data_IF_265168180558
#
_entry.id   IF_265168180558
#
_cell.length_a   1.000
_cell.length_b   1.000
_cell.length_c   1.000
_cell.angle_alpha   90.00
_cell.angle_beta   90.00
_cell.angle_gamma   90.00
#
_symmetry.space_group_name_H-M   'P 1'
#
loop_
_entity.id
_entity.type
_entity.pdbx_description
1 polymer ?
#
# COMPACT_ATOMS: atom_id res chain seq x y z
N UNK A 1 16.15 -30.73 32.87
CA UNK A 1 16.32 -29.14 31.37
C UNK A 1 14.92 -28.41 31.70
N UNK A 2 15.18 -26.93 32.90
CA UNK A 2 14.36 -26.50 32.71
C UNK A 2 13.85 -25.47 31.74
N UNK A 3 12.87 -25.78 31.09
CA UNK A 3 12.21 -25.24 29.61
C UNK A 3 12.11 -23.82 30.14
N UNK A 4 12.65 -22.75 29.32
CA UNK A 4 12.43 -21.52 29.72
C UNK A 4 10.99 -20.81 28.37
N UNK A 5 10.36 -20.07 28.94
CA UNK A 5 9.36 -19.59 27.98
C UNK A 5 10.06 -18.61 27.20
N UNK A 6 10.50 -18.61 25.74
CA UNK A 6 11.19 -17.67 25.00
C UNK A 6 10.26 -16.72 24.36
N UNK A 7 8.90 -17.01 23.90
CA UNK A 7 7.77 -16.13 23.44
C UNK A 7 6.37 -16.51 24.16
N UNK A 8 5.58 -15.61 23.37
CA UNK A 8 3.59 -15.74 24.21
C UNK A 8 3.41 -15.26 22.87
N UNK A 9 2.45 -15.81 22.08
CA UNK A 9 1.91 -15.63 20.83
C UNK A 9 0.17 -15.50 21.52
N UNK A 10 -0.25 -14.51 21.93
CA UNK A 10 -1.83 -14.82 21.47
C UNK A 10 -2.53 -14.37 20.60
N UNK A 11 -3.56 -15.02 20.20
CA UNK A 11 -5.01 -13.72 19.71
C UNK A 11 -6.19 -14.10 20.52
N UNK A 12 -6.86 -12.82 20.19
CA UNK A 12 -8.00 -12.68 21.14
C UNK A 12 -8.75 -11.37 19.98
N UNK A 13 -10.08 -12.04 20.22
CA UNK A 13 -11.40 -11.46 19.02
C UNK A 13 -11.42 -10.42 19.09
N UNK A 14 -10.84 -9.76 20.67
CA UNK A 14 -11.07 -7.54 21.05
C UNK A 14 -10.38 -6.99 20.09
N UNK A 15 -11.02 -5.64 20.19
CA UNK A 15 -9.96 -4.38 19.03
C UNK A 15 -8.54 -4.28 19.01
N UNK A 16 -7.49 -4.72 20.28
CA UNK A 16 -6.33 -5.16 19.89
C UNK A 16 -5.86 -6.19 19.45
N UNK A 17 -6.46 -7.11 19.59
CA UNK A 17 -6.22 -8.41 18.77
C UNK A 17 -5.16 -9.05 19.66
N UNK A 18 -4.17 -9.01 19.23
CA UNK A 18 -2.49 -9.53 19.94
C UNK A 18 -2.25 -8.94 21.11
N UNK A 19 -1.21 -10.46 21.53
CA UNK A 19 -1.32 -9.84 23.05
C UNK A 19 -1.59 -9.04 24.13
N UNK A 20 -3.29 -8.65 23.74
CA UNK A 20 -4.32 -7.43 24.67
C UNK A 20 -4.27 -8.22 26.09
N UNK A 21 -4.79 -7.00 26.71
CA UNK A 21 -4.76 -7.06 28.38
C UNK A 21 -5.13 -8.28 28.80
N UNK A 22 -6.43 -8.95 27.82
CA UNK A 22 -7.54 -10.32 27.90
C UNK A 22 -6.10 -11.77 27.52
N UNK A 23 -5.31 -11.74 26.86
CA UNK A 23 -4.26 -12.31 26.83
C UNK A 23 -3.38 -12.60 27.75
N UNK A 24 -2.96 -11.23 28.13
CA UNK A 24 -1.93 -11.59 29.47
C UNK A 24 -2.84 -11.86 30.70
N UNK A 25 -4.35 -11.79 31.19
CA UNK A 25 -5.61 -12.14 32.11
C UNK A 25 -5.36 -13.97 32.04
N UNK A 26 -5.27 -14.02 30.70
CA UNK A 26 -5.02 -15.84 30.78
C UNK A 26 -4.35 -16.34 30.94
N UNK A 27 -2.86 -15.79 30.62
CA UNK A 27 -1.61 -16.43 31.00
C UNK A 27 -1.55 -16.54 32.67
N UNK A 28 -1.75 -14.68 32.86
CA UNK A 28 -1.83 -15.12 34.51
C UNK A 28 -2.83 -15.53 35.48
N UNK A 29 -4.15 -16.19 34.70
CA UNK A 29 -4.80 -17.11 35.28
C UNK A 29 -4.22 -18.16 35.16
N UNK A 30 -3.81 -18.86 34.23
CA UNK A 30 -3.16 -20.25 33.81
C UNK A 30 -1.84 -20.26 34.32
N UNK A 31 -0.94 -18.99 35.22
CA UNK A 31 0.13 -19.02 35.47
C UNK A 31 0.20 -19.88 37.28
N UNK A 32 -0.24 -19.94 37.99
CA UNK A 32 -0.59 -21.32 39.05
C UNK A 32 -0.20 -22.73 38.56
N UNK A 33 -1.08 -22.93 37.73
CA UNK A 33 -1.46 -23.99 37.12
C UNK A 33 0.13 -25.05 36.38
N UNK A 34 0.47 -23.90 35.58
CA UNK A 34 1.43 -24.04 34.87
C UNK A 34 2.89 -24.13 35.49
N UNK A 35 3.23 -23.18 36.83
CA UNK A 35 4.06 -23.27 37.84
C UNK A 35 3.97 -24.79 38.74
N UNK A 36 2.22 -25.19 38.59
CA UNK A 36 2.40 -26.47 39.57
C UNK A 36 2.62 -28.03 39.09
N UNK A 37 2.70 -27.23 37.66
CA UNK A 37 2.96 -28.64 36.23
C UNK A 37 4.69 -28.95 36.41
N UNK A 38 5.43 -28.72 37.50
CA UNK A 38 6.74 -29.43 37.95
C UNK A 38 6.60 -30.90 38.30
N UNK A 39 5.37 -30.66 38.56
CA UNK A 39 5.06 -32.63 38.69
C UNK A 39 3.55 -33.38 38.81
N UNK A 40 3.31 -33.98 37.81
CA UNK A 40 2.29 -34.95 37.57
C UNK A 40 1.32 -34.37 36.78
N UNK A 41 0.67 -35.61 35.85
CA UNK A 41 -0.99 -35.33 34.94
C UNK A 41 -1.72 -34.47 34.88
N UNK A 42 -2.04 -34.51 33.37
CA UNK A 42 -2.98 -33.04 32.94
C UNK A 42 -4.39 -33.33 33.34
N UNK A 43 -4.51 -32.19 33.81
CA UNK A 43 -6.43 -32.11 34.85
C UNK A 43 -6.84 -32.29 33.20
N UNK A 44 -8.47 -33.15 33.09
CA UNK A 44 -9.44 -33.06 32.00
C UNK A 44 -9.99 -32.21 31.74
N UNK A 45 -9.67 -31.21 30.59
CA UNK A 45 -10.42 -30.01 30.61
C UNK A 45 -12.39 -30.54 30.43
N UNK A 46 -12.89 -29.93 31.45
CA UNK A 46 -14.25 -30.06 31.02
C UNK A 46 -14.80 -29.52 29.64
N UNK A 47 -15.95 -30.25 29.29
CA UNK A 47 -16.20 -30.07 28.09
C UNK A 47 -17.24 -28.58 27.92
N UNK A 48 -17.04 -27.83 27.58
CA UNK A 48 -17.85 -26.61 26.70
C UNK A 48 -18.92 -27.27 25.52
N UNK A 49 -19.89 -27.10 25.83
CA UNK A 49 -21.14 -27.25 25.22
C UNK A 49 -20.99 -27.23 23.73
N UNK A 50 -20.38 -28.33 23.06
CA UNK A 50 -20.72 -27.75 21.32
C UNK A 50 -21.57 -27.09 20.75
N UNK A 51 -21.41 -25.67 20.13
CA UNK A 51 -21.96 -25.27 18.94
C UNK A 51 -22.74 -26.26 17.90
N UNK A 52 -23.56 -26.44 17.26
CA UNK A 52 -23.80 -27.63 16.43
C UNK A 52 -22.76 -27.27 15.07
N UNK A 53 -22.43 -28.99 14.96
CA UNK A 53 -21.45 -29.11 14.34
C UNK A 53 -21.80 -28.62 12.79
N UNK A 54 -21.40 -27.76 12.32
CA UNK A 54 -21.04 -26.96 10.82
C UNK A 54 -19.18 -28.38 10.41
N UNK A 55 -19.01 -28.27 9.66
CA UNK A 55 -18.24 -28.48 9.35
C UNK A 55 -16.69 -27.35 10.07
N UNK A 56 -15.76 -28.05 10.25
CA UNK A 56 -14.73 -27.25 11.26
C UNK A 56 -14.30 -26.32 10.45
N UNK A 57 -14.24 -24.99 10.23
CA UNK A 57 -13.66 -24.25 9.84
C UNK A 57 -12.09 -24.43 9.80
N UNK A 58 -11.42 -24.80 9.03
CA UNK A 58 -9.88 -25.01 8.57
C UNK A 58 -9.34 -23.66 8.12
N UNK A 59 -8.87 -22.77 9.00
CA UNK A 59 -8.57 -21.83 8.92
C UNK A 59 -6.71 -21.78 8.61
N UNK A 60 -6.19 -20.71 8.47
CA UNK A 60 -4.70 -20.68 7.71
C UNK A 60 -4.16 -21.28 7.04
N UNK A 61 -2.40 -21.84 7.14
CA UNK A 61 -1.88 -22.84 6.60
C UNK A 61 -2.40 -24.04 5.58
N UNK A 62 -3.74 -24.67 6.54
CA UNK A 62 -4.23 -25.68 6.71
C UNK A 62 -5.12 -25.77 5.32
N UNK A 63 -6.08 -24.06 5.54
CA UNK A 63 -6.88 -23.78 4.72
C UNK A 63 -6.82 -23.96 3.10
N UNK A 64 -5.45 -23.53 2.93
CA UNK A 64 -4.92 -22.91 2.29
C UNK A 64 -4.43 -24.01 0.94
N UNK A 65 -3.45 -25.43 2.16
CA UNK A 65 -3.35 -26.83 1.53
C UNK A 65 -4.79 -27.61 0.95
N UNK A 66 -5.75 -27.45 1.94
CA UNK A 66 -7.01 -28.13 1.82
C UNK A 66 -7.40 -27.37 -0.07
N UNK A 67 -7.64 -25.96 -0.25
CA UNK A 67 -7.36 -25.17 -1.48
C UNK A 67 -7.09 -25.85 -2.41
N UNK A 68 -5.73 -26.34 -2.33
CA UNK A 68 -4.68 -26.73 -3.45
C UNK A 68 -5.22 -28.57 -3.62
N UNK A 69 -5.65 -28.99 -3.03
CA UNK A 69 -5.98 -30.19 -2.77
C UNK A 69 -7.13 -30.42 -3.38
N UNK A 70 -7.90 -29.89 -3.05
CA UNK A 70 -9.73 -30.02 -3.37
C UNK A 70 -9.64 -28.99 -5.39
N UNK A 71 -8.30 -28.95 -5.29
CA UNK A 71 -8.01 -28.07 -6.83
C UNK A 71 -7.66 -29.30 -7.82
N UNK A 72 -6.83 -30.29 -7.42
CA UNK A 72 -6.58 -31.50 -7.65
C UNK A 72 -7.76 -32.33 -8.12
N UNK A 73 -8.84 -32.20 -7.31
CA UNK A 73 -9.72 -33.35 -7.60
C UNK A 73 -10.80 -32.80 -8.46
N UNK A 74 -10.92 -31.17 -8.64
CA UNK A 74 -11.89 -30.82 -9.25
C UNK A 74 -11.78 -31.80 -11.15
N UNK A 75 -12.75 -31.74 -11.35
CA UNK A 75 -13.15 -32.59 -12.75
C UNK A 75 -12.60 -31.50 -13.45
N UNK A 76 -11.35 -31.78 -14.50
CA UNK A 76 -10.86 -31.00 -15.35
C UNK A 76 -11.68 -30.92 -16.48
N UNK A 77 -12.91 -29.53 -16.28
CA UNK A 77 -13.78 -29.95 -17.43
C UNK A 77 -13.04 -29.35 -18.99
N UNK A 78 -12.84 -30.39 -19.56
CA UNK A 78 -12.77 -30.32 -20.90
C UNK A 78 -12.70 -29.26 -22.21
N UNK A 79 -13.75 -28.71 -21.46
CA UNK A 79 -13.99 -27.53 -22.34
C UNK A 79 -12.89 -26.03 -21.84
N UNK A 80 -12.03 -26.17 -20.40
CA UNK A 80 -11.51 -25.57 -20.16
C UNK A 80 -10.16 -25.62 -21.36
N UNK A 81 -9.60 -26.31 -21.52
CA UNK A 81 -8.65 -26.45 -22.68
C UNK A 81 -8.85 -25.99 -23.65
N UNK A 82 -10.19 -25.59 -24.21
CA UNK A 82 -10.74 -25.07 -25.44
C UNK A 82 -11.13 -23.96 -25.07
N UNK A 83 -11.32 -23.13 -24.24
CA UNK A 83 -11.32 -21.87 -23.79
C UNK A 83 -10.13 -20.99 -23.62
N UNK A 84 -9.35 -20.06 -24.22
CA UNK A 84 -8.03 -19.73 -23.37
C UNK A 84 -8.74 -18.07 -22.52
N UNK A 85 -9.13 -18.30 -21.97
CA UNK A 85 -9.38 -17.26 -20.94
C UNK A 85 -9.57 -17.24 -19.63
N UNK A 86 -9.30 -16.37 -19.15
CA UNK A 86 -9.69 -15.23 -17.80
C UNK A 86 -9.74 -16.64 -16.51
N UNK A 87 -8.78 -16.63 -16.11
CA UNK A 87 -8.12 -16.96 -14.07
C UNK A 87 -7.92 -15.70 -13.62
N UNK A 88 -8.45 -15.70 -12.29
CA UNK A 88 -8.49 -14.19 -11.79
C UNK A 88 -7.15 -14.78 -11.10
N UNK A 89 -6.31 -13.05 -11.18
CA UNK A 89 -4.93 -12.97 -10.88
C UNK A 89 -4.78 -11.70 -9.33
N UNK A 90 -4.20 -11.61 -9.27
CA UNK A 90 -3.49 -11.03 -7.79
C UNK A 90 -2.67 -9.14 -8.74
N UNK A 91 -3.18 -8.54 -8.51
CA UNK A 91 -2.77 -7.12 -9.34
C UNK A 91 -2.13 -6.22 -8.30
N UNK A 92 -1.49 -5.37 -8.68
CA UNK A 92 -0.76 -4.20 -7.57
C UNK A 92 -1.09 -2.96 -8.23
N UNK A 93 -1.55 -1.89 -7.08
CA UNK A 93 -1.49 -0.60 -7.49
C UNK A 93 -0.72 0.35 -6.74
N UNK A 94 0.09 1.11 -7.39
CA UNK A 94 1.09 1.82 -6.83
C UNK A 94 0.72 3.19 -6.47
N UNK A 95 0.55 4.07 -5.66
CA UNK A 95 0.53 5.33 -5.89
C UNK A 95 1.10 6.23 -4.98
N UNK A 96 1.55 7.63 -4.83
CA UNK A 96 1.69 8.49 -4.14
C UNK A 96 0.33 8.75 -2.46
N UNK A 97 1.08 8.43 -1.51
CA UNK A 97 0.14 9.05 -0.39
C UNK A 97 0.24 10.42 -0.51
N UNK A 98 -0.96 10.86 0.49
CA UNK A 98 -0.82 12.23 0.67
C UNK A 98 0.18 13.14 1.59
N UNK A 99 1.12 12.00 1.85
CA UNK A 99 2.31 12.41 3.17
C UNK A 99 3.72 12.00 2.35
N UNK A 100 3.73 11.59 1.04
CA UNK A 100 4.98 10.99 0.23
C UNK A 100 5.04 9.99 0.65
N UNK A 101 4.39 8.70 0.78
CA UNK A 101 4.95 7.33 1.04
C UNK A 101 4.38 6.45 0.10
N UNK A 102 5.16 5.74 -0.28
CA UNK A 102 4.70 4.59 -1.60
C UNK A 102 3.60 4.00 -0.73
N UNK A 103 2.26 3.94 -1.36
CA UNK A 103 1.21 2.94 -0.78
C UNK A 103 0.94 1.97 -2.13
N UNK A 104 0.71 0.55 -1.42
CA UNK A 104 0.45 -0.68 -2.45
C UNK A 104 -0.89 -1.00 -1.75
N UNK A 105 -1.59 -1.23 -3.11
CA UNK A 105 -3.36 -1.43 -2.49
C UNK A 105 -3.12 -3.30 -4.05
N UNK A 106 -3.61 -4.25 -3.11
CA UNK A 106 -3.40 -5.34 -3.99
C UNK A 106 -4.83 -5.78 -4.22
N UNK A 107 -5.41 -6.07 -5.50
CA UNK A 107 -6.43 -6.51 -6.05
C UNK A 107 -6.57 -8.12 -6.61
N UNK A 108 -7.87 -8.64 -6.12
CA UNK A 108 -7.89 -10.01 -7.05
C UNK A 108 -8.85 -9.11 -8.27
N UNK A 109 -8.47 -9.82 -9.31
CA UNK A 109 -8.65 -9.10 -10.94
C UNK A 109 -8.62 -10.22 -11.67
N UNK A 110 -10.11 -10.37 -12.64
CA UNK A 110 -9.79 -11.31 -13.75
C UNK A 110 -9.68 -10.41 -15.23
N UNK A 111 -9.00 -11.13 -15.97
CA UNK A 111 -8.36 -10.21 -17.36
C UNK A 111 -9.34 -11.08 -18.01
N UNK A 112 -9.91 -10.13 -18.96
CA UNK A 112 -11.01 -10.63 -19.93
C UNK A 112 -10.47 -11.07 -21.02
N UNK A 113 -11.29 -11.56 -22.27
CA UNK A 113 -10.59 -12.31 -23.80
C UNK A 113 -10.19 -10.93 -24.53
N UNK A 114 -10.69 -9.94 -24.42
CA UNK A 114 -10.06 -8.51 -24.96
C UNK A 114 -8.49 -7.99 -24.62
N UNK A 115 -8.43 -8.71 -23.00
CA UNK A 115 -6.54 -8.17 -22.18
C UNK A 115 -6.90 -7.10 -21.20
N UNK A 116 -8.34 -6.25 -21.75
CA UNK A 116 -8.56 -5.74 -20.21
C UNK A 116 -9.28 -6.45 -19.11
N UNK A 117 -9.63 -5.62 -18.32
CA UNK A 117 -9.17 -5.72 -16.62
C UNK A 117 -11.19 -5.79 -16.47
N UNK A 118 -11.46 -6.58 -15.56
CA UNK A 118 -12.54 -6.73 -14.94
C UNK A 118 -13.47 -5.34 -14.57
N UNK A 119 -14.60 -5.20 -14.94
CA UNK A 119 -15.12 -3.50 -14.06
C UNK A 119 -15.38 -3.84 -12.78
N UNK A 120 -15.07 -4.54 -12.16
CA UNK A 120 -15.61 -4.69 -10.59
C UNK A 120 -13.62 -5.97 -9.93
N UNK A 121 -12.98 -4.66 -9.82
CA UNK A 121 -11.93 -5.44 -8.94
C UNK A 121 -12.19 -5.49 -7.60
N UNK A 122 -12.26 -6.20 -7.14
CA UNK A 122 -11.81 -6.55 -5.51
C UNK A 122 -10.92 -6.56 -4.33
N UNK A 123 -10.83 -5.65 -4.06
CA UNK A 123 -9.93 -5.39 -3.17
C UNK A 123 -9.66 -6.37 -2.28
N UNK A 124 -7.97 -6.56 -1.78
CA UNK A 124 -7.46 -7.83 -1.60
C UNK A 124 -6.27 -7.32 -0.31
N UNK A 125 -6.65 -7.56 1.19
CA UNK A 125 -5.98 -7.33 1.81
C UNK A 125 -5.31 -9.02 2.37
N UNK A 126 -3.77 -9.10 2.35
CA UNK A 126 -3.44 -10.45 2.76
C UNK A 126 -3.38 -10.15 3.83
N UNK A 127 -3.60 -11.48 4.64
CA UNK A 127 -3.99 -11.55 6.25
C UNK A 127 -2.33 -11.67 6.77
N UNK A 128 -2.36 -12.75 7.91
CA UNK A 128 -1.16 -12.12 8.34
C UNK A 128 -0.26 -14.10 7.79
N UNK A 129 -1.13 -14.84 7.28
CA UNK A 129 -0.60 -16.43 6.59
C UNK A 129 -0.49 -15.63 5.05
N UNK A 130 0.54 -16.43 4.62
CA UNK A 130 0.92 -16.04 3.27
C UNK A 130 -0.25 -16.58 2.19
N UNK A 131 -1.04 -15.94 1.35
CA UNK A 131 -2.26 -16.36 0.84
C UNK A 131 -1.76 -17.44 -0.09
N UNK A 132 -2.74 -18.28 -0.06
CA UNK A 132 -2.79 -19.24 -0.88
C UNK A 132 -3.83 -19.74 -1.86
N UNK A 133 -4.99 -18.77 -2.18
CA UNK A 133 -6.08 -18.85 -3.16
C UNK A 133 -4.92 -18.71 -4.44
N UNK A 134 -6.27 -19.85 -5.66
CA UNK A 134 -5.55 -20.21 -7.18
C UNK A 134 -5.17 -18.69 -8.02
N UNK A 135 -5.65 -17.20 -7.03
CA UNK A 135 -5.35 -16.20 -7.83
C UNK A 135 -3.85 -15.51 -7.33
N UNK A 136 -3.28 -16.57 -6.55
CA UNK A 136 -1.69 -15.39 -6.35
C UNK A 136 -1.10 -16.95 -7.02
N UNK A 137 -0.25 -15.89 -7.58
CA UNK A 137 1.03 -16.90 -8.52
C UNK A 137 2.25 -17.34 -7.47
N UNK A 138 3.70 -17.64 -7.96
CA UNK A 138 5.16 -17.82 -7.35
C UNK A 138 5.56 -17.01 -6.85
N UNK A 139 5.59 -16.23 -8.35
CA UNK A 139 6.31 -14.57 -8.23
C UNK A 139 5.66 -13.90 -7.15
N UNK A 140 3.99 -14.09 -7.06
CA UNK A 140 3.87 -12.64 -5.75
C UNK A 140 4.29 -13.22 -4.35
N UNK A 141 4.71 -14.38 -4.21
CA UNK A 141 5.18 -15.15 -2.58
C UNK A 141 6.01 -14.01 -1.91
N UNK A 142 7.33 -13.74 -2.78
CA UNK A 142 8.33 -13.13 -2.57
C UNK A 142 7.95 -11.90 -2.24
N UNK A 143 6.98 -11.18 -3.01
CA UNK A 143 6.75 -9.74 -3.07
C UNK A 143 6.01 -9.51 -2.17
N UNK A 144 5.01 -10.15 -1.44
CA UNK A 144 4.23 -10.46 -0.12
C UNK A 144 4.71 -10.82 0.87
N UNK A 145 5.92 -11.57 0.69
CA UNK A 145 7.25 -11.44 2.31
C UNK A 145 8.16 -10.43 2.44
N UNK A 146 7.90 -9.72 1.45
CA UNK A 146 8.74 -8.06 1.70
C UNK A 146 7.90 -7.01 1.81
N UNK A 147 7.12 -7.10 1.40
CA UNK A 147 5.34 -6.19 1.63
C UNK A 147 5.61 -6.24 3.05
N UNK A 148 5.07 -7.62 3.53
CA UNK A 148 5.22 -8.03 4.95
C UNK A 148 6.18 -7.41 6.05
N UNK A 149 7.45 -8.06 5.78
CA UNK A 149 8.08 -7.54 6.38
C UNK A 149 8.81 -6.27 6.70
N UNK A 150 8.13 -5.40 5.50
CA UNK A 150 8.20 -3.90 5.34
C UNK A 150 7.25 -2.93 6.04
N UNK A 151 6.63 -3.50 6.57
CA UNK A 151 5.16 -3.24 6.77
C UNK A 151 5.30 -3.24 8.35
N UNK A 152 6.10 -4.01 8.85
CA UNK A 152 6.12 -4.89 10.53
C UNK A 152 6.29 -3.78 11.31
N UNK A 153 6.59 -2.31 11.26
CA UNK A 153 7.00 -1.03 12.12
C UNK A 153 5.04 -0.84 12.45
N UNK A 154 4.18 -1.51 11.86
CA UNK A 154 2.79 -0.93 12.56
C UNK A 154 1.83 -0.15 11.37
N UNK A 155 0.81 -0.73 11.21
CA UNK A 155 -0.24 -0.27 10.65
C UNK A 155 -0.50 1.41 10.62
N UNK A 156 -0.25 2.59 9.84
CA UNK A 156 -0.99 3.57 9.60
C UNK A 156 -2.20 3.12 9.01
N UNK A 157 -3.21 3.39 9.67
CA UNK A 157 -4.69 3.02 9.22
C UNK A 157 -5.43 3.35 8.13
N UNK A 158 -5.31 2.32 7.29
CA UNK A 158 -6.20 2.12 5.80
C UNK A 158 -5.96 0.84 5.36
N UNK A 159 -6.79 0.50 4.03
CA UNK A 159 -6.73 -0.15 2.60
C UNK A 159 -5.08 0.14 2.42
N UNK A 160 -4.34 -1.39 2.46
CA UNK A 160 -2.81 -1.21 1.68
C UNK A 160 -1.94 -0.72 2.49
N UNK A 161 -0.48 -1.01 1.91
CA UNK A 161 0.44 -0.98 2.58
C UNK A 161 1.29 0.30 2.30
N UNK A 162 1.91 0.91 3.22
CA UNK A 162 2.15 2.51 3.19
C UNK A 162 3.61 2.29 3.91
N UNK A 163 4.61 2.43 2.92
CA UNK A 163 6.08 2.50 2.33
C UNK A 163 6.88 3.94 2.55
N UNK A 164 7.31 4.34 3.54
CA UNK A 164 7.91 5.49 3.57
C UNK A 164 9.72 5.27 3.34
N UNK A 165 9.99 5.99 1.88
CA UNK A 165 11.53 5.46 2.48
C UNK A 165 12.37 5.85 2.43
N UNK A 166 12.11 7.43 3.33
CA UNK A 166 12.73 7.94 4.03
C UNK A 166 13.43 6.67 5.28
N UNK A 167 12.55 5.84 5.77
CA UNK A 167 12.89 4.94 6.63
C UNK A 167 13.42 3.60 6.60
N UNK A 168 13.89 3.53 4.69
CA UNK A 168 14.67 2.01 4.30
C UNK A 168 16.26 2.25 3.73
N UNK A 169 16.97 1.81 3.88
CA UNK A 169 17.94 1.97 2.76
C UNK A 169 17.82 2.26 1.12
N UNK A 170 18.92 3.06 0.80
CA UNK A 170 18.42 3.59 -0.42
C UNK A 170 17.99 2.19 -1.64
N UNK A 171 17.49 2.16 -2.42
CA UNK A 171 16.76 1.15 -3.39
C UNK A 171 15.81 0.34 -3.07
N UNK A 172 15.74 0.19 -1.55
CA UNK A 172 15.18 -1.12 -1.17
C UNK A 172 13.77 -1.14 -1.87
N UNK A 173 12.98 0.10 -1.74
CA UNK A 173 11.64 0.35 -2.48
C UNK A 173 11.60 0.35 -4.00
N UNK A 174 12.39 0.59 -4.42
CA UNK A 174 12.77 0.18 -6.16
C UNK A 174 12.73 -0.64 -6.18
N UNK A 175 14.04 -1.65 -5.85
CA UNK A 175 14.16 -3.10 -6.36
C UNK A 175 12.54 -3.64 -5.70
N UNK A 176 11.57 -2.95 -4.58
CA UNK A 176 10.31 -4.09 -4.75
C UNK A 176 9.62 -3.68 -5.74
N UNK A 177 9.45 -2.40 -6.24
CA UNK A 177 8.82 -1.62 -7.54
C UNK A 177 9.55 -2.36 -9.01
N UNK A 178 10.56 -2.89 -9.28
CA UNK A 178 11.31 -3.79 -9.67
C UNK A 178 10.61 -5.37 -10.14
N UNK A 179 10.63 -5.60 -8.91
CA UNK A 179 9.93 -7.00 -8.79
C UNK A 179 8.37 -7.04 -9.03
N UNK A 180 7.68 -6.20 -8.59
CA UNK A 180 6.58 -6.27 -8.39
C UNK A 180 6.08 -5.72 -10.26
N UNK A 181 6.87 -5.07 -11.29
CA UNK A 181 6.85 -4.68 -12.24
C UNK A 181 7.24 -5.93 -13.27
N UNK A 182 7.88 -6.53 -12.65
CA UNK A 182 8.58 -8.20 -13.48
C UNK A 182 6.82 -8.73 -13.77
N UNK A 183 6.13 -9.13 -12.82
CA UNK A 183 4.33 -9.94 -12.89
C UNK A 183 3.68 -9.28 -13.98
N UNK A 184 4.38 -8.25 -14.81
CA UNK A 184 3.50 -7.65 -15.42
C UNK A 184 1.49 -6.91 -15.16
N UNK A 185 1.57 -7.36 -13.95
CA UNK A 185 0.53 -7.12 -13.14
C UNK A 185 0.68 -5.59 -12.51
N UNK A 186 1.78 -4.97 -12.62
CA UNK A 186 1.66 -3.91 -11.65
C UNK A 186 0.88 -2.53 -12.39
N UNK A 187 -0.06 -1.24 -11.54
CA UNK A 187 -0.91 -0.58 -12.27
C UNK A 187 -0.07 1.18 -11.37
N UNK A 188 -0.24 1.92 -12.22
CA UNK A 188 -0.02 3.61 -11.36
C UNK A 188 -1.04 4.17 -11.18
N UNK A 189 -1.30 4.38 -9.42
CA UNK A 189 -2.28 6.05 -10.00
C UNK A 189 -4.30 5.10 -9.89
N UNK A 190 -4.45 4.57 -11.23
CA UNK A 190 -5.32 4.19 -11.40
C UNK A 190 -5.19 2.65 -11.79
N UNK A 191 -5.96 1.53 -12.03
CA UNK A 191 -6.38 0.36 -12.47
C UNK A 191 -6.63 0.33 -14.06
N UNK A 192 -7.07 1.72 -14.63
CA UNK A 192 -7.03 2.11 -16.06
C UNK A 192 -5.88 2.47 -16.54
N UNK A 193 -4.78 2.52 -15.63
CA UNK A 193 -3.67 3.04 -16.90
C UNK A 193 -2.67 1.29 -17.11
N UNK A 194 -2.27 1.57 -18.38
CA UNK A 194 -1.20 0.76 -18.74
C UNK A 194 -0.52 0.07 -17.82
N UNK A 195 -0.11 -1.16 -17.65
CA UNK A 195 0.94 -1.63 -16.88
C UNK A 195 2.09 -1.39 -17.08
N UNK A 196 2.32 -1.21 -15.64
CA UNK A 196 4.40 -0.59 -15.60
C UNK A 196 5.31 -1.29 -16.24
N UNK A 197 6.12 -0.18 -17.14
CA UNK A 197 6.96 -1.25 -17.69
C UNK A 197 8.54 -0.82 -16.89
N UNK A 198 9.37 -1.33 -16.96
CA UNK A 198 10.45 -1.19 -16.27
C UNK A 198 11.62 -0.25 -17.21
N UNK A 199 11.24 1.12 -17.14
CA UNK A 199 12.28 1.90 -18.52
C UNK A 199 13.55 2.71 -17.91
N UNK A 200 14.56 3.23 -18.99
CA UNK A 200 16.03 4.04 -18.78
C UNK A 200 15.08 5.07 -17.91
N UNK A 201 16.26 5.22 -17.12
CA UNK A 201 15.93 6.74 -16.00
C UNK A 201 15.93 7.87 -17.06
N UNK A 202 15.27 8.70 -17.11
CA UNK A 202 13.86 9.94 -17.46
C UNK A 202 14.94 11.56 -16.72
N UNK A 203 15.26 12.34 -17.52
CA UNK A 203 15.30 13.66 -17.59
C UNK A 203 14.45 14.80 -17.30
N UNK A 204 14.36 15.18 -15.84
CA UNK A 204 13.03 15.91 -15.30
C UNK A 204 13.03 16.85 -14.41
N UNK A 205 12.71 17.70 -14.52
CA UNK A 205 12.90 19.18 -14.15
C UNK A 205 11.80 19.48 -12.62
N UNK A 206 11.93 20.49 -11.89
CA UNK A 206 10.35 20.87 -10.78
C UNK A 206 9.83 22.36 -11.93
N UNK A 207 8.31 22.37 -11.60
CA UNK A 207 7.57 23.75 -11.82
C UNK A 207 6.80 23.65 -11.14
N UNK A 208 6.23 25.02 -11.24
CA UNK A 208 5.50 25.64 -10.67
C UNK A 208 4.01 25.75 -11.39
N UNK A 209 2.70 25.07 -10.79
CA UNK A 209 1.81 25.01 -11.61
C UNK A 209 0.86 25.95 -10.36
N UNK A 210 -0.24 26.93 -10.88
CA UNK A 210 -1.00 27.41 -10.66
C UNK A 210 -2.35 26.76 -10.12
N UNK A 211 -3.29 26.80 -8.82
CA UNK A 211 -4.37 25.43 -8.61
C UNK A 211 -5.29 26.42 -8.70
N UNK A 212 -6.52 26.42 -8.23
CA UNK A 212 -7.28 27.05 -7.51
C UNK A 212 -7.22 28.12 -6.59
N UNK A 213 -7.89 29.56 -6.44
CA UNK A 213 -7.16 30.46 -5.61
C UNK A 213 -6.22 31.03 -5.61
N UNK A 214 -5.51 30.97 -6.12
CA UNK A 214 -3.90 31.61 -6.05
C UNK A 214 -3.24 30.34 -5.49
N UNK A 215 -3.13 28.89 -5.21
CA UNK A 215 -2.60 28.07 -4.84
C UNK A 215 -1.15 27.42 -5.76
N UNK A 216 -0.22 27.40 -5.41
CA UNK A 216 0.51 26.91 -6.00
C UNK A 216 1.01 25.38 -5.87
N UNK A 217 1.21 24.18 -7.12
CA UNK A 217 1.87 23.02 -6.61
C UNK A 217 2.78 22.82 -7.67
N UNK A 218 4.11 22.19 -6.75
CA UNK A 218 5.33 22.09 -7.81
C UNK A 218 4.83 20.18 -8.69
N UNK A 219 5.08 20.44 -9.71
CA UNK A 219 5.10 19.67 -10.92
C UNK A 219 6.25 19.06 -11.65
N UNK A 220 6.54 17.76 -12.10
CA UNK A 220 7.53 17.27 -12.76
C UNK A 220 7.26 17.11 -14.03
N UNK A 221 8.06 17.81 -14.74
CA UNK A 221 8.55 18.17 -16.18
C UNK A 221 9.26 17.09 -16.68
N UNK A 222 9.38 16.46 -17.89
CA UNK A 222 10.19 15.92 -18.60
C UNK A 222 10.91 16.71 -19.48
N UNK A 223 12.13 16.55 -20.34
CA UNK A 223 13.04 17.67 -21.45
C UNK A 223 11.83 18.05 -22.72
N UNK A 224 10.84 17.30 -22.63
CA UNK A 224 9.72 17.72 -23.33
C UNK A 224 8.47 18.04 -23.15
N UNK A 225 8.39 19.29 -22.07
CA UNK A 225 7.84 19.64 -21.25
C UNK A 225 6.03 19.15 -20.69
N UNK A 226 6.13 17.56 -20.22
CA UNK A 226 5.19 16.59 -20.03
C UNK A 226 5.25 16.46 -18.70
N UNK A 227 4.18 16.85 -18.25
CA UNK A 227 4.10 16.38 -16.72
C UNK A 227 4.06 14.97 -16.81
N UNK A 228 4.97 14.15 -15.67
CA UNK A 228 5.37 13.00 -15.16
C UNK A 228 4.56 13.09 -13.32
N UNK A 229 4.39 11.99 -13.37
CA UNK A 229 3.68 11.11 -12.12
C UNK A 229 5.11 10.94 -11.66
N UNK A 230 4.83 10.88 -9.98
CA UNK A 230 6.27 10.05 -9.28
C UNK A 230 5.36 9.35 -8.14
N UNK A 231 5.95 8.02 -8.17
CA UNK A 231 6.41 6.99 -7.02
C UNK A 231 7.64 7.51 -6.11
N UNK A 232 6.70 7.63 -4.65
CA UNK A 232 7.47 8.19 -3.89
C UNK A 232 8.94 6.85 -2.60
N UNK A 233 9.63 6.23 -3.86
CA UNK A 233 10.92 5.39 -3.53
C UNK A 233 12.02 6.67 -2.85
N UNK A 234 13.55 6.05 -3.27
CA UNK A 234 14.58 6.70 -2.94
C UNK A 234 15.43 5.68 -3.83
N UNK A 235 15.78 6.45 -4.82
CA UNK A 235 15.43 7.45 -5.36
C UNK A 235 13.97 7.79 -6.21
N UNK A 236 13.35 8.85 -5.99
CA UNK A 236 11.89 8.99 -6.85
C UNK A 236 11.71 8.21 -7.97
N UNK A 237 10.70 7.74 -8.62
CA UNK A 237 10.46 6.78 -9.49
C UNK A 237 9.32 7.69 -10.47
N UNK A 238 9.76 8.08 -11.85
CA UNK A 238 8.77 8.56 -12.93
C UNK A 238 7.62 7.32 -13.20
N UNK A 239 6.17 8.12 -13.44
CA UNK A 239 5.52 7.43 -14.02
C UNK A 239 5.22 8.17 -15.03
N UNK A 240 5.25 7.32 -16.49
CA UNK A 240 4.30 8.03 -17.72
C UNK A 240 2.91 7.35 -17.61
N UNK A 241 2.10 7.77 -17.52
CA UNK A 241 0.39 7.01 -17.57
C UNK A 241 0.13 6.54 -19.00
N UNK A 242 0.47 7.19 -19.50
CA UNK A 242 0.10 7.06 -21.32
C UNK A 242 0.49 5.54 -21.51
N UNK A 243 1.84 5.38 -21.59
CA UNK A 243 2.58 4.45 -22.20
C UNK A 243 2.82 3.12 -21.00
N UNK A 244 2.80 3.46 -19.46
CA UNK A 244 3.28 3.00 -18.48
C UNK A 244 4.71 2.66 -17.87
N UNK A 245 5.44 3.53 -18.86
CA UNK A 245 6.75 3.78 -18.70
C UNK A 245 7.30 3.88 -16.96
N UNK A 246 8.10 3.01 -16.61
CA UNK A 246 8.59 3.65 -15.09
C UNK A 246 9.85 3.62 -14.71
N UNK A 247 10.70 4.19 -14.00
CA UNK A 247 12.31 4.52 -14.01
C UNK A 247 12.56 5.47 -13.34
N UNK A 248 14.13 5.47 -12.85
CA UNK A 248 14.47 6.81 -12.44
C UNK A 248 14.00 8.18 -12.79
N UNK A 249 14.27 9.03 -12.03
CA UNK A 249 14.20 10.34 -12.42
C UNK A 249 15.82 10.63 -12.18
N UNK A 250 16.33 10.88 -13.46
CA UNK A 250 17.43 12.33 -13.27
C UNK A 250 17.14 13.64 -13.49
N UNK A 251 17.56 14.66 -12.21
CA UNK A 251 17.26 16.05 -11.87
C UNK A 251 18.01 16.42 -10.85
N UNK A 252 18.73 17.79 -11.59
CA UNK A 252 19.27 18.83 -10.57
C UNK A 252 19.39 18.73 -9.03
N UNK A 253 17.74 18.11 -8.76
CA UNK A 253 17.67 17.81 -6.93
C UNK A 253 18.13 16.48 -6.59
N UNK A 254 19.27 16.36 -5.67
CA UNK A 254 19.31 15.17 -5.08
C UNK A 254 18.48 14.41 -4.94
N UNK A 255 18.63 12.54 -4.95
CA UNK A 255 17.54 11.78 -4.85
C UNK A 255 16.52 12.30 -3.41
N UNK A 256 17.19 12.58 -2.38
CA UNK A 256 16.31 12.98 -1.00
C UNK A 256 15.90 14.31 -1.30
N UNK A 257 16.16 15.45 -1.87
CA UNK A 257 15.17 16.48 -1.71
C UNK A 257 14.46 16.37 -2.81
N UNK A 258 14.55 15.78 -4.33
CA UNK A 258 13.27 15.04 -4.90
C UNK A 258 12.45 14.95 -4.41
N UNK A 259 12.48 13.82 -3.52
CA UNK A 259 11.37 13.15 -3.31
C UNK A 259 10.63 13.77 -1.94
N UNK A 260 11.51 14.74 -1.17
CA UNK A 260 10.29 15.84 -0.50
C UNK A 260 9.36 17.16 -1.91
N UNK A 261 10.40 17.44 -2.07
CA UNK A 261 9.75 18.31 -3.65
C UNK A 261 8.68 17.51 -3.76
N UNK A 262 8.55 16.15 -4.51
CA UNK A 262 7.46 15.80 -4.90
C UNK A 262 6.36 15.33 -3.78
N UNK A 263 6.62 15.16 -2.11
CA UNK A 263 5.59 14.69 -1.03
C UNK A 263 5.45 16.77 -1.13
N UNK A 264 5.55 17.85 -1.63
CA UNK A 264 5.14 18.75 -1.15
C UNK A 264 3.99 18.74 -1.45
N UNK A 265 2.62 19.94 -0.46
CA UNK A 265 1.20 19.57 -0.64
C UNK A 265 1.06 21.15 -1.20
N UNK A 266 -0.01 21.17 -1.89
CA UNK A 266 -0.34 22.79 -2.55
C UNK A 266 0.09 23.83 -1.45
N UNK A 267 0.55 25.06 -2.18
CA UNK A 267 1.35 26.18 -1.38
C UNK A 267 0.25 27.12 -1.67
N UNK A 268 -0.66 27.66 -0.20
CA UNK A 268 -1.69 28.78 -0.76
C UNK A 268 -0.58 30.27 -0.45
N UNK A 269 -1.23 31.10 -1.57
CA UNK A 269 -0.74 32.55 -1.38
C UNK A 269 -0.10 33.04 -0.66
N UNK A 270 -0.16 32.74 0.75
CA UNK A 270 -0.06 33.49 2.00
C UNK A 270 1.35 32.74 2.14
N UNK A 271 1.41 32.04 2.29
CA UNK A 271 2.62 31.06 2.71
C UNK A 271 3.70 30.87 1.24
N UNK A 272 3.18 31.75 0.32
CA UNK A 272 4.37 31.34 -0.97
C UNK A 272 5.67 32.22 -0.45
N UNK A 273 5.98 33.33 0.03
CA UNK A 273 6.97 33.97 0.38
C UNK A 273 8.13 33.39 1.74
N UNK A 274 7.41 32.51 2.11
CA UNK A 274 8.03 31.41 3.73
C UNK A 274 8.86 30.45 2.63
N UNK A 275 7.74 29.59 1.56
CA UNK A 275 8.34 28.67 0.54
C UNK A 275 9.47 29.07 -0.25
N UNK A 276 9.18 30.63 -0.82
CA UNK A 276 10.50 30.81 -1.87
C UNK A 276 11.80 30.98 -0.90
N UNK A 277 11.71 31.73 0.37
CA UNK A 277 12.89 31.94 0.97
C UNK A 277 13.37 30.77 1.50
N UNK A 278 13.15 29.46 1.62
CA UNK A 278 13.02 27.94 2.31
C UNK A 278 13.90 27.29 1.39
N UNK A 279 13.44 27.38 0.00
CA UNK A 279 13.59 26.67 -1.35
C UNK A 279 15.02 27.72 -2.00
N UNK A 280 15.11 28.60 -1.53
CA UNK A 280 16.11 29.75 -2.18
C UNK A 280 17.72 28.59 -2.40
N UNK A 281 18.13 28.00 -1.39
CA UNK A 281 19.35 27.52 -1.51
C UNK A 281 19.26 26.39 -2.34
N UNK A 282 18.25 25.70 -2.57
CA UNK A 282 18.28 25.04 -3.73
C UNK A 282 17.78 25.31 -5.17
N UNK A 283 19.14 25.50 -6.05
CA UNK A 283 18.73 25.58 -7.44
C UNK A 283 18.26 24.51 -8.10
N UNK A 284 17.90 23.45 -7.74
CA UNK A 284 17.34 22.46 -8.72
C UNK A 284 15.44 22.48 -8.41
N UNK A 285 14.97 23.88 -7.85
CA UNK A 285 13.34 24.18 -8.24
C UNK A 285 13.65 25.18 -8.39
N UNK A 286 12.63 25.98 -8.91
CA UNK A 286 12.97 27.33 -9.73
C UNK A 286 11.65 27.84 -8.30
N UNK A 287 11.78 29.18 -8.32
CA UNK A 287 10.88 29.70 -7.05
C UNK A 287 9.50 30.30 -7.45
N UNK A 288 8.56 30.02 -6.89
CA UNK A 288 6.96 30.11 -7.07
C UNK A 288 6.57 31.38 -7.00
N UNK A 289 5.39 32.22 -8.56
CA UNK A 289 5.74 33.34 -8.11
C UNK A 289 5.04 33.87 -7.48
N UNK A 290 5.04 35.15 -7.21
CA UNK A 290 4.47 35.83 -6.65
C UNK A 290 3.67 36.07 -6.64
N UNK A 291 1.98 36.39 -5.80
CA UNK A 291 0.60 36.57 -6.14
C UNK A 291 0.48 37.96 -5.14
N UNK A 292 0.44 38.74 -5.53
CA UNK A 292 -0.30 40.06 -4.84
C UNK A 292 -1.44 39.77 -4.15
N UNK A 293 -1.48 40.08 -2.94
CA UNK A 293 -3.04 39.56 -2.04
C UNK A 293 -3.14 40.83 -1.63
N UNK A 294 -4.30 41.47 -1.96
CA UNK A 294 -5.09 42.86 -1.68
C UNK A 294 -6.39 42.71 -0.77
N UNK A 295 -6.12 42.59 0.36
CA UNK A 295 -7.44 43.21 1.27
C UNK A 295 -8.08 44.13 0.77
N UNK A 296 -9.49 43.77 0.32
CA UNK A 296 -10.76 44.38 0.57
C UNK A 296 -11.32 45.11 1.69
N UNK A 297 -11.22 46.13 2.34
CA UNK A 297 -12.31 46.47 3.40
C UNK A 297 -13.25 46.96 2.31
N UNK A 298 -13.40 48.05 1.43
CA UNK A 298 -14.49 48.30 0.94
C UNK A 298 -15.82 47.67 0.51
N UNK A 299 -15.59 46.02 0.85
CA UNK A 299 -16.31 45.51 0.99
C UNK A 299 -16.98 44.51 2.27
N UNK A 300 -18.39 45.28 2.51
CA UNK A 300 -19.17 44.65 3.37
C UNK A 300 -20.16 43.07 2.76
N UNK A 301 -19.34 41.79 3.48
CA UNK A 301 -19.92 40.54 3.39
C UNK A 301 -21.27 40.74 3.77
N UNK A 302 -22.05 40.31 2.79
CA UNK A 302 -23.53 40.42 3.03
C UNK A 302 -23.42 38.48 3.73
N UNK A 303 -23.76 38.79 4.57
CA UNK A 303 -24.42 37.16 5.43
C UNK A 303 -25.06 36.41 4.25
N UNK A 304 -25.19 35.47 3.87
CA UNK A 304 -26.51 34.67 3.53
C UNK A 304 -26.34 33.51 3.96
N UNK A 305 -27.40 32.70 5.03
CA UNK A 305 -27.82 31.83 5.56
C UNK A 305 -29.10 31.11 4.90
N UNK A 306 -28.41 30.01 4.19
CA UNK A 306 -29.63 28.69 3.34
C UNK A 306 -29.18 27.99 4.15
N UNK A 307 -30.89 28.14 4.82
CA UNK A 307 -31.33 26.35 5.24
C UNK A 307 -31.53 25.09 4.30
N UNK A 308 -31.10 24.46 4.83
CA UNK A 308 -31.34 22.95 3.86
C UNK A 308 -32.24 21.87 4.64
N UNK A 309 -33.34 21.39 4.64
CA UNK A 309 -34.26 20.49 5.20
C UNK A 309 -33.92 19.24 4.73
N UNK A 310 -33.40 18.41 5.28
CA UNK A 310 -33.15 17.14 5.31
C UNK A 310 -34.45 16.25 5.08
#
# INVERSE_FOLDING_TARGET
PAGQLLRIDGSCTCPIGRNCKHVAAVMLSLLPELNRRKTGTLPQLVQAKRPDAGEPEVAGYLAGWLGRLNELDAPVDQNERKSGSSAERLYYLLKPDPMGKLEFELFKIRQLKSGELSKRPQSFSPGYDIPTGAFVQFEDIPILGKLRFLTQRGPEGGPGFRLDARKFERDTLVDLVKDIIATGRARALTLQHPALQWSSPRRAHFAWQEKNRGEQSLILLDDNERELEALPTLPPLYVDTRDGACGEIESEANARLALELLSMPPVPAEAVRKITSSLSRFRAVPPPKQIEIVTRDDVRPTPVLRLLSV
#
